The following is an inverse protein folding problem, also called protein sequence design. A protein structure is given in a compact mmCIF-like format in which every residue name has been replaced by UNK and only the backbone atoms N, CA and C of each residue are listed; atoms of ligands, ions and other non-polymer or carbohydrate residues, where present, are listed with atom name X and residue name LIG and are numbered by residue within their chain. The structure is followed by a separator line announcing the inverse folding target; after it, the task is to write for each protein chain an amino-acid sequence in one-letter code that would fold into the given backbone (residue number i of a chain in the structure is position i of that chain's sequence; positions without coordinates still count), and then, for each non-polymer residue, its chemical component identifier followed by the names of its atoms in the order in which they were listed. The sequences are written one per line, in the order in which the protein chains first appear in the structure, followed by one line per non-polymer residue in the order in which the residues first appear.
data_IF_595797188273
#
_entry.id   IF_595797188273
#
_cell.length_a   1.000
_cell.length_b   1.000
_cell.length_c   1.000
_cell.angle_alpha   90.00
_cell.angle_beta   90.00
_cell.angle_gamma   90.00
#
_symmetry.space_group_name_H-M   'P 1'
#
loop_
_entity.id
_entity.type
_entity.pdbx_description
1 polymer ?
#
# COMPACT_ATOMS: atom_id res chain seq x y z
N UNK A 1 30.77 62.45 -14.70
CA UNK A 1 29.75 63.02 -13.57
C UNK A 1 29.78 61.75 -12.78
N UNK A 2 30.76 61.33 -11.31
CA UNK A 2 31.35 60.30 -10.88
C UNK A 2 30.41 60.48 -9.46
N UNK A 3 30.93 59.67 -8.38
CA UNK A 3 29.80 58.87 -7.28
C UNK A 3 29.80 58.92 -6.06
N UNK A 4 28.76 59.04 -5.29
CA UNK A 4 28.98 58.65 -4.15
C UNK A 4 28.21 57.72 -2.99
N UNK A 5 28.80 56.58 -2.50
CA UNK A 5 28.02 55.43 -1.21
C UNK A 5 27.85 56.61 0.22
N UNK A 6 27.37 55.79 0.78
CA UNK A 6 27.63 55.67 2.14
C UNK A 6 26.29 56.40 3.28
N UNK A 7 26.07 55.18 4.27
CA UNK A 7 25.50 55.66 5.60
C UNK A 7 24.36 56.59 5.72
N UNK A 8 23.58 56.65 7.10
CA UNK A 8 23.35 56.17 7.93
C UNK A 8 21.70 56.70 8.93
N UNK A 9 20.96 55.82 9.76
CA UNK A 9 21.26 55.72 11.06
C UNK A 9 19.64 55.43 11.68
N UNK A 10 19.64 54.98 12.41
CA UNK A 10 17.93 54.64 12.89
C UNK A 10 18.12 55.62 14.26
N UNK A 11 16.58 56.23 14.47
CA UNK A 11 16.20 55.58 15.81
C UNK A 11 14.96 55.48 15.60
N UNK A 12 14.18 54.64 16.64
CA UNK A 12 12.70 54.23 17.16
C UNK A 12 12.64 55.74 18.18
N UNK A 13 10.99 55.78 18.70
CA UNK A 13 9.52 54.67 18.67
C UNK A 13 8.82 55.13 19.43
N UNK A 14 7.40 54.28 19.25
CA UNK A 14 6.38 54.84 20.16
C UNK A 14 5.24 55.84 19.46
N UNK A 15 4.25 54.90 19.51
CA UNK A 15 2.59 55.33 19.68
C UNK A 15 1.74 54.47 19.76
N UNK A 16 0.74 53.98 20.14
CA UNK A 16 0.70 52.73 20.95
C UNK A 16 -0.61 52.37 19.99
N UNK A 17 -0.75 50.73 20.19
CA UNK A 17 -1.75 49.92 19.49
C UNK A 17 -3.42 50.52 20.18
N UNK A 18 -4.08 50.09 19.07
CA UNK A 18 -5.49 50.04 18.98
C UNK A 18 -5.36 48.67 18.02
N UNK A 19 -6.30 47.40 18.37
CA UNK A 19 -7.45 47.60 18.80
C UNK A 19 -8.02 45.57 19.46
N UNK A 20 -8.44 46.00 21.02
CA UNK A 20 -8.79 44.95 21.53
C UNK A 20 -10.13 44.89 21.37
N UNK A 21 -10.63 44.35 20.43
CA UNK A 21 -12.55 44.30 20.85
C UNK A 21 -12.22 42.53 21.14
N UNK A 22 -13.07 42.27 22.17
CA UNK A 22 -14.00 41.73 23.30
C UNK A 22 -13.92 41.31 24.51
N UNK A 23 -14.68 41.31 25.41
CA UNK A 23 -15.00 41.33 26.63
C UNK A 23 -15.49 42.70 27.11
N UNK A 24 -16.78 43.06 27.06
CA UNK A 24 -17.68 44.49 27.67
C UNK A 24 -18.37 44.50 27.94
N UNK A 25 -19.34 43.02 28.64
CA UNK A 25 -20.63 43.16 29.05
C UNK A 25 -20.27 42.64 30.29
N UNK A 26 -19.99 43.76 31.66
CA UNK A 26 -20.58 43.58 32.83
C UNK A 26 -20.12 44.72 33.80
N UNK A 27 -21.20 45.62 33.96
CA UNK A 27 -21.18 46.84 34.54
C UNK A 27 -22.50 47.55 34.21
N UNK A 28 -23.64 47.00 35.14
CA UNK A 28 -24.77 47.29 35.21
C UNK A 28 -25.08 46.57 35.91
N UNK A 29 -25.78 46.72 37.26
CA UNK A 29 -26.23 45.69 38.43
C UNK A 29 -25.88 45.44 39.17
N UNK A 30 -24.68 46.39 40.19
CA UNK A 30 -24.93 46.30 41.72
C UNK A 30 -25.32 47.45 42.36
N UNK A 31 -27.28 47.41 42.46
CA UNK A 31 -27.63 47.98 43.39
C UNK A 31 -28.98 47.53 43.59
N UNK A 32 -29.04 46.25 44.30
CA UNK A 32 -30.19 46.10 45.57
C UNK A 32 -30.08 44.29 45.75
N UNK A 33 -29.02 43.53 46.33
CA UNK A 33 -28.83 42.33 46.73
C UNK A 33 -30.34 42.06 47.82
N UNK A 34 -30.69 41.12 46.92
CA UNK A 34 -31.29 40.07 47.98
C UNK A 34 -30.67 38.99 48.38
N UNK A 35 -30.23 38.61 49.38
CA UNK A 35 -29.00 37.57 49.86
C UNK A 35 -29.65 35.97 49.25
N UNK A 36 -31.23 35.17 49.08
CA UNK A 36 -31.37 34.54 48.43
C UNK A 36 -30.99 34.20 47.05
N UNK A 37 -30.39 34.78 46.18
CA UNK A 37 -29.72 35.15 44.63
C UNK A 37 -28.42 34.57 44.53
N UNK A 38 -27.51 34.52 45.68
CA UNK A 38 -25.87 33.80 45.73
C UNK A 38 -26.53 32.30 46.01
N UNK A 39 -27.26 32.08 46.93
CA UNK A 39 -27.67 30.53 47.32
C UNK A 39 -27.76 29.72 45.76
N UNK A 40 -28.22 30.32 44.76
CA UNK A 40 -29.13 29.61 43.68
C UNK A 40 -27.79 29.67 41.96
N UNK A 41 -27.00 30.88 42.49
CA UNK A 41 -25.76 30.53 41.43
C UNK A 41 -24.76 29.83 41.73
N UNK A 42 -24.36 29.87 43.60
CA UNK A 42 -23.62 29.02 43.89
C UNK A 42 -23.84 27.36 43.98
N UNK A 43 -24.80 27.20 43.78
CA UNK A 43 -25.14 25.78 43.29
C UNK A 43 -24.95 25.50 42.19
N UNK A 44 -25.24 26.22 41.53
CA UNK A 44 -24.86 25.75 39.57
C UNK A 44 -23.46 26.04 39.09
N UNK A 45 -23.00 26.81 40.04
CA UNK A 45 -21.19 26.77 39.71
C UNK A 45 -20.55 25.43 40.71
N UNK A 46 -21.04 25.54 41.49
CA UNK A 46 -20.68 23.78 42.16
C UNK A 46 -21.08 22.48 41.78
N UNK A 47 -22.22 22.39 40.50
CA UNK A 47 -22.16 21.43 39.44
C UNK A 47 -21.75 21.61 38.30
N UNK A 48 -20.61 22.37 37.93
CA UNK A 48 -19.92 22.38 37.24
C UNK A 48 -18.50 22.14 37.74
N UNK A 49 -18.08 21.92 38.84
CA UNK A 49 -16.93 21.48 39.41
C UNK A 49 -16.86 19.86 39.75
N UNK A 50 -17.57 19.13 39.50
CA UNK A 50 -17.59 17.73 39.36
C UNK A 50 -16.49 17.15 37.91
N UNK A 51 -15.13 17.29 37.98
CA UNK A 51 -14.41 16.80 37.43
C UNK A 51 -15.05 15.44 37.34
N UNK A 52 -15.38 15.20 35.84
CA UNK A 52 -14.92 13.84 35.56
C UNK A 52 -13.73 13.24 35.78
N UNK A 53 -13.15 12.33 37.37
CA UNK A 53 -12.51 11.87 37.06
C UNK A 53 -11.95 10.51 35.80
N UNK A 54 -11.33 10.68 35.76
CA UNK A 54 -10.61 10.04 34.53
C UNK A 54 -10.01 8.98 35.24
N UNK A 55 -10.90 7.97 35.82
CA UNK A 55 -10.49 7.03 36.44
C UNK A 55 -9.46 6.23 35.45
N UNK A 56 -7.88 6.51 36.29
CA UNK A 56 -6.83 5.74 35.34
C UNK A 56 -7.17 3.94 35.10
N UNK A 57 -7.28 3.45 34.12
CA UNK A 57 -7.49 2.36 33.78
C UNK A 57 -6.97 1.14 34.55
N UNK A 58 -5.87 1.28 34.83
CA UNK A 58 -4.76 0.56 35.48
C UNK A 58 -3.11 0.69 36.16
N UNK A 59 -2.85 0.63 37.13
CA UNK A 59 -1.19 0.66 37.34
C UNK A 59 -1.63 1.27 39.04
N UNK A 60 -0.79 2.06 39.33
CA UNK A 60 -0.42 2.79 40.53
C UNK A 60 -1.67 3.97 40.67
N UNK A 61 -1.79 4.36 39.97
CA UNK A 61 -3.60 5.33 40.23
C UNK A 61 -4.67 4.22 40.36
N UNK A 62 -4.90 3.26 39.28
CA UNK A 62 -5.99 2.46 39.65
C UNK A 62 -5.90 0.91 40.59
N UNK A 63 -5.45 1.42 41.79
CA UNK A 63 -4.97 0.58 42.62
C UNK A 63 -4.40 -0.65 42.38
N UNK A 64 -3.54 -0.96 41.25
CA UNK A 64 -2.52 -1.77 41.09
C UNK A 64 -3.52 -2.41 40.10
N UNK A 65 -4.59 -2.26 39.38
CA UNK A 65 -5.59 -3.14 38.11
C UNK A 65 -4.41 -3.10 36.95
N UNK A 66 -4.65 -4.63 36.56
CA UNK A 66 -4.33 -4.67 35.29
C UNK A 66 -4.83 -4.68 34.11
N UNK A 67 -4.40 -4.16 33.04
CA UNK A 67 -5.01 -4.33 31.28
C UNK A 67 -5.78 -5.47 31.07
N UNK A 68 -6.82 -5.09 30.41
CA UNK A 68 -7.94 -6.14 30.25
C UNK A 68 -6.84 -6.97 28.44
N UNK A 69 -6.88 -8.05 28.23
CA UNK A 69 -6.62 -8.27 27.06
C UNK A 69 -5.19 -8.57 27.03
N UNK A 70 -4.11 -8.83 27.99
CA UNK A 70 -3.22 -8.51 27.95
C UNK A 70 -1.99 -7.29 27.19
N UNK A 71 -2.53 -6.21 27.21
CA UNK A 71 -2.17 -4.96 27.30
C UNK A 71 -1.20 -4.25 28.47
N UNK A 72 -0.10 -3.57 27.86
CA UNK A 72 0.56 -2.92 28.58
C UNK A 72 -0.11 -1.98 29.66
N UNK A 73 0.36 -1.78 30.84
CA UNK A 73 -0.23 -0.01 31.35
C UNK A 73 0.75 0.72 31.51
N UNK A 74 0.52 2.02 30.26
CA UNK A 74 1.18 3.07 30.88
C UNK A 74 1.91 3.61 31.67
N UNK A 75 3.03 4.61 32.27
CA UNK A 75 2.96 5.70 33.50
C UNK A 75 1.84 6.19 33.58
N UNK A 76 0.98 6.23 33.04
CA UNK A 76 -0.26 7.13 32.85
C UNK A 76 -1.47 6.42 34.07
N UNK A 77 -1.41 4.92 33.92
CA UNK A 77 -2.34 4.21 34.19
C UNK A 77 -3.36 4.43 32.95
N UNK A 78 -2.96 3.72 32.23
CA UNK A 78 -3.46 3.57 30.75
C UNK A 78 -3.62 2.55 29.60
N UNK A 79 -4.43 1.67 29.05
CA UNK A 79 -4.18 0.66 28.73
C UNK A 79 -3.58 0.63 27.21
N UNK A 80 -2.52 0.10 26.42
CA UNK A 80 -2.40 0.27 25.20
C UNK A 80 -1.30 -0.93 25.02
N UNK A 81 -1.00 -0.91 23.58
CA UNK A 81 -0.12 -2.52 22.86
C UNK A 81 0.86 -0.95 22.16
N UNK A 82 1.68 0.20 21.99
CA UNK A 82 2.22 0.85 21.45
C UNK A 82 3.50 0.72 22.26
N UNK A 83 4.58 1.15 22.21
CA UNK A 83 5.75 2.05 22.37
C UNK A 83 5.74 2.57 23.82
N UNK A 84 4.82 3.42 23.48
CA UNK A 84 4.27 4.80 24.68
C UNK A 84 3.41 3.95 25.60
N UNK A 85 3.20 3.00 25.73
CA UNK A 85 1.94 1.89 26.89
C UNK A 85 3.08 1.20 27.71
N UNK A 86 3.80 0.43 26.93
CA UNK A 86 5.15 -0.91 26.76
C UNK A 86 6.32 -0.43 27.27
N UNK A 87 6.82 0.35 26.98
CA UNK A 87 8.36 0.61 27.28
C UNK A 87 8.55 0.87 28.67
N UNK A 88 9.39 0.08 29.32
CA UNK A 88 10.34 0.04 30.42
C UNK A 88 10.61 0.86 31.12
N UNK A 89 11.43 2.13 30.06
CA UNK A 89 12.16 3.14 29.92
C UNK A 89 11.51 4.23 30.04
N UNK A 90 10.13 4.23 29.71
CA UNK A 90 9.16 5.08 29.60
C UNK A 90 8.16 5.20 30.78
N UNK A 91 8.72 4.04 31.68
CA UNK A 91 8.09 4.13 33.14
C UNK A 91 6.90 3.02 32.78
N UNK A 92 6.53 1.79 32.05
CA UNK A 92 5.27 1.10 32.18
C UNK A 92 5.29 0.60 33.68
N UNK A 93 3.95 0.26 33.64
CA UNK A 93 3.52 -0.25 35.44
C UNK A 93 3.83 -1.41 35.02
N UNK A 94 2.75 -2.29 34.85
CA UNK A 94 2.67 -3.59 34.10
C UNK A 94 1.90 -4.03 33.07
N UNK A 95 2.43 -5.27 32.82
CA UNK A 95 2.29 -6.18 31.54
C UNK A 95 3.43 -5.82 30.37
N UNK A 96 4.51 -4.95 30.80
CA UNK A 96 5.38 -4.38 30.04
C UNK A 96 6.38 -5.37 29.17
N UNK A 97 6.53 -6.56 29.47
CA UNK A 97 6.98 -7.79 28.81
C UNK A 97 6.50 -8.94 28.19
N UNK A 98 5.13 -8.93 28.34
CA UNK A 98 3.93 -9.63 27.92
C UNK A 98 2.26 -9.56 26.78
N UNK A 99 2.62 -8.18 26.03
CA UNK A 99 1.39 -8.81 24.87
C UNK A 99 2.07 -9.81 24.03
N UNK A 100 1.12 -10.27 23.80
CA UNK A 100 1.50 -11.28 22.42
C UNK A 100 3.04 -11.11 21.72
N UNK A 101 3.96 -11.73 21.71
CA UNK A 101 5.15 -11.59 21.56
C UNK A 101 5.46 -11.20 20.06
N UNK A 102 6.10 -10.14 20.33
CA UNK A 102 6.90 -9.55 19.15
C UNK A 102 7.67 -10.54 19.00
N UNK A 103 7.36 -11.51 17.85
CA UNK A 103 8.50 -12.38 16.91
C UNK A 103 9.76 -11.24 17.00
N UNK A 104 11.07 -12.10 17.32
CA UNK A 104 11.86 -10.87 17.26
C UNK A 104 11.90 -10.39 16.29
N UNK A 105 11.66 -8.67 16.23
CA UNK A 105 11.89 -8.16 15.28
C UNK A 105 13.37 -7.94 14.61
N UNK A 106 13.89 -8.22 13.49
CA UNK A 106 14.77 -8.24 12.66
C UNK A 106 14.96 -6.49 12.41
N UNK A 107 16.65 -6.25 12.82
CA UNK A 107 16.39 -4.64 13.13
C UNK A 107 15.69 -4.21 12.20
N UNK A 108 15.19 -2.46 12.66
CA UNK A 108 14.61 -1.65 11.39
C UNK A 108 15.13 -1.64 10.36
N UNK A 109 14.75 -2.19 9.52
CA UNK A 109 15.21 -2.22 8.28
C UNK A 109 13.97 -2.37 7.93
N UNK A 110 12.69 -1.78 7.64
CA UNK A 110 11.46 -1.77 6.37
C UNK A 110 13.00 -2.24 5.10
N UNK A 111 12.56 -3.15 4.48
CA UNK A 111 13.15 -3.21 3.46
C UNK A 111 12.85 -2.05 2.49
N UNK A 112 13.94 -2.03 1.16
CA UNK A 112 13.73 -0.92 0.42
C UNK A 112 12.56 -0.65 -0.23
N UNK A 113 11.34 -1.72 -0.34
CA UNK A 113 10.39 -1.22 -1.14
C UNK A 113 9.50 -0.89 0.29
N UNK A 114 9.54 -1.04 1.42
CA UNK A 114 8.05 -0.99 2.10
C UNK A 114 8.60 0.62 2.59
N UNK A 115 10.25 1.10 2.16
CA UNK A 115 9.81 2.79 2.40
C UNK A 115 9.33 3.60 1.46
N UNK A 116 8.94 2.79 0.06
CA UNK A 116 8.11 3.44 -1.12
C UNK A 116 6.48 3.19 -1.00
N UNK A 117 6.40 1.98 -0.30
CA UNK A 117 4.85 1.83 0.27
C UNK A 117 4.89 1.11 1.36
N UNK A 118 4.11 1.76 1.90
CA UNK A 118 3.88 1.87 3.22
C UNK A 118 2.23 0.66 3.61
N UNK A 119 1.87 -0.36 4.58
CA UNK A 119 0.93 -0.86 4.85
C UNK A 119 -0.65 0.35 4.47
N UNK A 120 -0.82 1.27 5.02
CA UNK A 120 -1.67 2.33 4.67
C UNK A 120 -1.75 2.55 3.27
N UNK A 121 -0.75 2.93 2.38
CA UNK A 121 -1.08 2.97 1.05
C UNK A 121 -1.19 1.85 0.35
N UNK A 122 -0.51 0.57 0.44
CA UNK A 122 -1.17 -0.67 0.23
C UNK A 122 -2.56 -0.81 0.29
N UNK A 123 -2.81 -0.56 1.73
CA UNK A 123 -4.52 -1.17 2.13
C UNK A 123 -5.26 0.04 1.43
N UNK A 124 -5.06 1.35 1.13
CA UNK A 124 -5.79 2.51 0.45
C UNK A 124 -5.65 1.98 -1.40
N UNK A 125 -4.66 1.15 -2.01
CA UNK A 125 -4.33 1.00 -3.19
C UNK A 125 -4.91 -0.21 -3.15
N UNK A 126 -5.32 -1.22 -2.84
CA UNK A 126 -5.87 -2.21 -2.97
C UNK A 126 -7.42 -2.05 -1.90
N UNK A 127 -8.16 -1.57 -1.70
CA UNK A 127 -9.05 -0.99 -0.87
C UNK A 127 -10.37 -2.19 -0.36
N UNK A 128 -10.70 -2.54 -1.42
CA UNK A 128 -11.68 -3.54 -1.52
C UNK A 128 -11.30 -5.14 -1.85
N UNK A 129 -10.00 -5.49 -1.84
CA UNK A 129 -9.84 -6.74 -2.19
C UNK A 129 -10.20 -8.14 -0.75
N UNK A 130 -10.72 -7.16 0.28
CA UNK A 130 -11.21 -7.73 1.51
C UNK A 130 -12.46 -7.83 1.50
N UNK A 131 -13.44 -7.13 0.90
CA UNK A 131 -14.89 -7.23 0.86
C UNK A 131 -15.71 -8.57 0.91
N UNK A 132 -16.48 -8.77 1.13
CA UNK A 132 -17.33 -9.95 1.34
C UNK A 132 -17.22 -10.91 -0.67
N UNK A 133 -17.82 -9.95 -0.96
CA UNK A 133 -17.78 -10.62 -2.23
C UNK A 133 -16.66 -10.61 -3.12
N UNK A 134 -15.45 -10.38 -2.45
CA UNK A 134 -14.08 -11.57 -3.24
C UNK A 134 -14.06 -12.87 -2.71
N UNK A 135 -13.74 -13.68 -3.55
CA UNK A 135 -12.94 -14.24 -3.18
C UNK A 135 -11.73 -15.11 -2.31
N UNK A 136 -10.96 -14.15 -2.47
CA UNK A 136 -9.83 -13.80 -2.00
C UNK A 136 -9.60 -13.28 -1.31
N UNK A 137 -10.85 -12.69 -0.41
CA UNK A 137 -10.44 -11.87 0.88
C UNK A 137 -9.61 -12.64 1.94
N UNK A 138 -9.01 -11.72 2.60
CA UNK A 138 -8.59 -12.15 3.69
C UNK A 138 -6.96 -12.72 3.29
N UNK A 139 -6.59 -13.08 1.74
CA UNK A 139 -5.55 -13.85 1.22
C UNK A 139 -4.38 -12.97 1.29
N UNK A 140 -4.75 -11.89 0.17
CA UNK A 140 -3.28 -10.91 0.36
C UNK A 140 -3.28 -9.95 1.33
N UNK A 141 -1.95 -10.39 1.88
CA UNK A 141 -1.70 -9.58 3.12
C UNK A 141 -0.40 -8.88 2.37
N UNK A 142 -0.31 -7.28 3.41
CA UNK A 142 1.62 -6.24 3.10
C UNK A 142 2.50 -7.10 3.40
N UNK A 143 2.30 -8.08 4.36
CA UNK A 143 3.65 -8.59 5.07
C UNK A 143 3.69 -9.75 3.79
N UNK A 144 2.77 -10.42 3.32
CA UNK A 144 2.92 -11.02 2.49
C UNK A 144 3.80 -10.64 0.88
N UNK A 145 3.14 -9.82 1.03
CA UNK A 145 3.94 -9.03 -0.73
C UNK A 145 5.01 -8.28 -0.08
N UNK A 146 5.26 -7.65 1.47
CA UNK A 146 7.03 -7.18 1.55
C UNK A 146 7.87 -8.73 1.68
N UNK A 147 7.06 -9.74 2.21
CA UNK A 147 7.90 -10.55 2.34
C UNK A 147 8.46 -11.07 0.66
N UNK A 148 7.79 -11.35 0.03
CA UNK A 148 7.80 -11.59 -1.65
C UNK A 148 9.03 -10.51 -2.22
N UNK A 149 8.53 -9.33 -2.18
CA UNK A 149 9.68 -8.14 -2.45
C UNK A 149 10.94 -8.69 -2.26
N UNK A 150 10.93 -8.68 -1.23
CA UNK A 150 12.40 -8.54 -0.48
C UNK A 150 13.53 -9.37 -0.92
N UNK A 151 12.61 -10.78 -1.55
CA UNK A 151 13.42 -11.97 -2.33
C UNK A 151 13.96 -11.73 -3.69
N UNK A 152 13.51 -10.34 -3.82
CA UNK A 152 14.12 -10.09 -5.62
C UNK A 152 14.58 -9.07 -5.67
N UNK A 153 15.96 -8.91 -5.49
CA UNK A 153 16.74 -7.99 -5.84
C UNK A 153 16.28 -6.70 -6.78
N UNK A 154 16.51 -6.07 -6.95
CA UNK A 154 15.95 -4.40 -7.53
C UNK A 154 14.63 -4.56 -8.07
N UNK A 155 13.67 -5.28 -7.34
CA UNK A 155 12.15 -4.96 -7.73
C UNK A 155 11.93 -3.82 -6.31
N UNK A 156 11.40 -2.83 -6.95
CA UNK A 156 10.76 -1.66 -6.57
C UNK A 156 12.35 -0.51 -5.81
N UNK A 157 13.61 -1.25 -5.68
CA UNK A 157 14.84 -0.14 -5.49
C UNK A 157 15.57 -0.06 -6.51
N UNK A 158 15.41 -0.14 -7.81
CA UNK A 158 15.96 0.26 -8.69
C UNK A 158 15.83 1.66 -9.36
N UNK A 159 16.56 2.67 -9.85
CA UNK A 159 16.18 3.62 -10.04
C UNK A 159 16.14 4.83 -9.13
N UNK A 160 15.65 6.07 -9.51
CA UNK A 160 15.83 7.23 -8.13
C UNK A 160 13.97 6.60 -7.78
N UNK A 161 13.02 7.72 -6.88
CA UNK A 161 12.54 7.54 -6.05
C UNK A 161 10.96 7.42 -7.03
N UNK A 162 10.88 8.49 -8.07
CA UNK A 162 10.01 8.47 -9.42
C UNK A 162 10.08 7.00 -10.07
N UNK A 163 10.31 6.26 -10.56
CA UNK A 163 11.13 4.82 -10.76
C UNK A 163 10.91 4.37 -10.17
N UNK A 164 11.21 3.88 -8.97
CA UNK A 164 10.50 3.15 -7.81
C UNK A 164 9.06 3.11 -7.69
N UNK A 165 8.33 4.24 -7.38
CA UNK A 165 7.32 3.88 -7.11
C UNK A 165 6.26 3.81 -8.51
N UNK A 166 6.85 4.26 -9.71
CA UNK A 166 5.97 4.02 -11.04
C UNK A 166 6.10 2.30 -11.00
N UNK A 167 7.02 1.85 -11.00
CA UNK A 167 7.11 0.21 -10.42
C UNK A 167 6.53 -0.44 -9.66
N UNK A 168 6.31 -0.05 -8.67
CA UNK A 168 5.11 -0.43 -7.47
C UNK A 168 3.65 -0.34 -7.93
N UNK A 169 3.78 0.97 -8.49
CA UNK A 169 2.00 1.49 -9.39
C UNK A 169 2.17 0.46 -10.48
N UNK A 170 3.30 0.35 -10.96
CA UNK A 170 3.14 -0.49 -12.66
C UNK A 170 3.12 -1.80 -12.62
N UNK A 171 3.40 -2.78 -11.02
CA UNK A 171 3.31 -4.31 -10.91
C UNK A 171 2.08 -3.73 -10.11
N UNK A 172 1.76 -3.53 -9.45
CA UNK A 172 -0.05 -3.58 -8.88
C UNK A 172 -1.30 -3.20 -9.55
N UNK A 173 -0.68 -2.29 -10.59
CA UNK A 173 -1.81 -2.11 -11.63
C UNK A 173 -2.03 -3.13 -12.63
N UNK A 174 -1.22 -3.80 -12.75
CA UNK A 174 -1.11 -5.02 -14.60
C UNK A 174 -1.87 -6.44 -13.54
N UNK A 175 -1.45 -6.62 -11.84
CA UNK A 175 -1.83 -7.44 -10.71
C UNK A 175 -3.11 -7.50 -10.72
N UNK A 176 -3.59 -6.06 -10.38
CA UNK A 176 -4.85 -5.91 -9.89
C UNK A 176 -5.75 -5.97 -10.97
N UNK A 177 -5.36 -5.76 -12.76
CA UNK A 177 -6.40 -6.11 -13.88
C UNK A 177 -6.35 -7.40 -13.38
N UNK A 178 -5.55 -8.21 -13.60
CA UNK A 178 -5.75 -9.99 -13.54
C UNK A 178 -6.66 -10.54 -12.21
N UNK A 179 -6.71 -9.37 -11.23
CA UNK A 179 -7.35 -10.12 -10.50
C UNK A 179 -8.76 -9.15 -10.16
N UNK A 180 -9.03 -7.96 -11.14
CA UNK A 180 -9.98 -7.73 -11.04
C UNK A 180 -11.49 -8.03 -10.37
N UNK A 181 -12.13 -7.36 -9.26
CA UNK A 181 -13.15 -7.97 -9.10
C UNK A 181 -14.24 -6.57 -9.15
N UNK A 182 -13.59 -5.34 -9.95
CA UNK A 182 -14.05 -4.07 -10.39
C UNK A 182 -15.28 -4.47 -11.58
N UNK A 183 -16.30 -3.31 -11.55
CA UNK A 183 -17.22 -2.96 -12.28
C UNK A 183 -17.63 -1.35 -12.06
N UNK A 184 -18.63 -1.20 -13.49
CA UNK A 184 -18.04 0.25 -14.30
C UNK A 184 -18.99 1.38 -12.75
N UNK A 185 -19.75 1.02 -11.88
CA UNK A 185 -20.29 1.82 -10.95
C UNK A 185 -19.98 0.55 -9.79
N UNK A 186 -19.21 0.61 -9.32
CA UNK A 186 -18.55 -0.08 -7.74
C UNK A 186 -18.12 0.71 -7.20
N UNK A 187 -18.53 0.70 -5.70
CA UNK A 187 -17.68 1.44 -4.41
C UNK A 187 -16.13 1.73 -5.10
N UNK A 188 -15.97 3.01 -4.92
CA UNK A 188 -14.80 4.20 -5.26
C UNK A 188 -14.36 3.49 -6.44
N UNK A 189 -14.89 3.48 -7.78
CA UNK A 189 -14.70 3.09 -9.04
C UNK A 189 -13.96 1.97 -8.78
N UNK A 190 -14.09 1.06 -10.93
CA UNK A 190 -13.50 -0.03 -11.24
C UNK A 190 -12.10 -0.47 -10.46
N UNK A 191 -11.45 0.52 -10.48
CA UNK A 191 -9.86 0.88 -10.06
C UNK A 191 -9.60 0.47 -8.57
N UNK A 192 -10.34 0.32 -7.90
CA UNK A 192 -10.10 0.29 -6.27
C UNK A 192 -10.45 -1.35 -5.72
N UNK A 193 -10.65 -2.79 -7.09
CA UNK A 193 -11.52 -3.87 -6.67
C UNK A 193 -10.37 -4.69 -7.16
N UNK A 194 -8.93 -4.38 -7.62
CA UNK A 194 -7.73 -5.15 -7.43
C UNK A 194 -7.60 -6.18 -6.30
N UNK A 195 -7.24 -7.71 -6.95
CA UNK A 195 -6.96 -8.37 -5.70
C UNK A 195 -8.12 -9.39 -5.25
N UNK A 196 -9.11 -9.27 -5.78
CA UNK A 196 -10.57 -9.65 -5.35
C UNK A 196 -10.63 -11.31 -5.83
N UNK A 197 -9.47 -11.78 -6.76
CA UNK A 197 -9.81 -13.32 -7.31
C UNK A 197 -8.06 -13.58 -7.04
N UNK A 198 -7.84 -15.00 -6.58
CA UNK A 198 -6.68 -15.68 -6.29
C UNK A 198 -6.65 -16.90 -7.44
N UNK A 199 -7.90 -17.03 -8.49
CA UNK A 199 -7.50 -18.17 -9.07
C UNK A 199 -8.68 -17.85 -10.35
N UNK A 200 -7.93 -18.48 -11.50
CA UNK A 200 -9.24 -17.87 -12.91
C UNK A 200 -10.38 -18.55 -12.48
N UNK A 201 -11.43 -17.96 -13.27
CA UNK A 201 -12.85 -18.38 -12.60
C UNK A 201 -13.12 -19.08 -13.73
N UNK A 202 -14.61 -19.83 -13.20
CA UNK A 202 -15.11 -20.40 -14.22
C UNK A 202 -14.53 -22.24 -14.07
N UNK A 203 -14.17 -23.16 -15.06
CA UNK A 203 -14.00 -24.45 -15.52
C UNK A 203 -12.63 -24.36 -16.12
N UNK A 204 -11.41 -23.70 -15.56
CA UNK A 204 -10.39 -23.60 -16.36
C UNK A 204 -10.06 -24.96 -17.36
N UNK A 205 -9.35 -25.33 -17.89
CA UNK A 205 -8.53 -26.58 -18.61
C UNK A 205 -7.69 -26.68 -17.31
N UNK A 206 -6.92 -28.02 -18.57
CA UNK A 206 -5.30 -27.96 -17.72
C UNK A 206 -4.12 -27.11 -17.35
N UNK A 207 -4.30 -26.54 -18.94
CA UNK A 207 -3.20 -25.88 -19.18
C UNK A 207 -1.90 -26.06 -18.91
N UNK A 208 -1.99 -27.56 -19.59
CA UNK A 208 -0.84 -28.56 -19.55
C UNK A 208 -0.07 -28.53 -21.29
N UNK A 209 0.82 -28.11 -21.14
CA UNK A 209 1.45 -28.27 -22.84
C UNK A 209 2.50 -29.02 -22.76
N UNK A 210 2.86 -30.59 -23.67
CA UNK A 210 3.61 -31.20 -23.33
C UNK A 210 5.26 -30.68 -23.30
N UNK A 211 6.18 -31.24 -22.57
CA UNK A 211 7.25 -30.52 -22.21
C UNK A 211 8.17 -31.56 -21.49
N UNK A 212 9.30 -31.75 -21.93
CA UNK A 212 10.54 -32.45 -21.35
C UNK A 212 11.01 -32.04 -20.08
N UNK A 213 11.28 -30.48 -19.93
CA UNK A 213 11.60 -29.81 -19.79
C UNK A 213 10.82 -29.76 -18.41
N UNK A 214 9.91 -29.68 -18.41
CA UNK A 214 8.44 -29.17 -17.27
C UNK A 214 7.59 -30.04 -17.98
N UNK A 215 7.32 -30.99 -17.67
CA UNK A 215 6.23 -31.94 -17.67
C UNK A 215 5.33 -32.03 -16.48
N UNK A 216 4.17 -32.56 -17.26
CA UNK A 216 2.65 -31.54 -16.57
C UNK A 216 2.49 -33.12 -15.44
N UNK A 217 2.81 -32.74 -14.25
CA UNK A 217 2.26 -33.60 -12.83
C UNK A 217 0.98 -34.22 -13.08
N UNK A 218 0.95 -35.58 -13.03
CA UNK A 218 -0.46 -36.24 -13.26
C UNK A 218 -1.51 -35.76 -12.02
N UNK A 219 -2.91 -35.44 -12.72
CA UNK A 219 -3.61 -34.98 -11.84
C UNK A 219 -3.97 -33.50 -11.48
N UNK A 220 -2.58 -32.68 -11.95
CA UNK A 220 -2.53 -31.24 -12.06
C UNK A 220 -2.62 -30.33 -12.94
N UNK A 221 -3.53 -29.52 -12.33
CA UNK A 221 -3.66 -28.46 -13.61
C UNK A 221 -2.85 -26.82 -13.16
N UNK A 222 -2.72 -26.13 -14.15
CA UNK A 222 -2.02 -25.09 -14.73
C UNK A 222 -2.68 -23.81 -15.25
N UNK A 223 -4.09 -23.75 -14.79
CA UNK A 223 -4.26 -22.48 -14.89
C UNK A 223 -3.99 -21.15 -14.04
N UNK A 224 -4.46 -20.02 -14.31
CA UNK A 224 -4.27 -19.19 -13.64
C UNK A 224 -4.13 -18.75 -11.89
N UNK A 225 -3.76 -18.12 -11.28
CA UNK A 225 -3.45 -18.15 -9.87
C UNK A 225 -2.39 -17.05 -9.73
N UNK A 226 -2.78 -16.68 -8.02
CA UNK A 226 -2.28 -15.17 -7.63
C UNK A 226 -2.22 -13.90 -8.56
N UNK A 227 -1.20 -12.95 -8.24
CA UNK A 227 -1.62 -12.01 -9.04
C UNK A 227 -1.23 -11.64 -10.17
N UNK A 228 -0.58 -12.68 -10.66
CA UNK A 228 -0.13 -12.32 -12.11
C UNK A 228 -1.01 -13.38 -13.07
N UNK A 229 -1.71 -14.05 -12.19
CA UNK A 229 -3.00 -15.55 -12.97
C UNK A 229 -1.31 -15.87 -13.73
N UNK A 230 -0.52 -16.84 -12.82
CA UNK A 230 0.46 -17.43 -13.57
C UNK A 230 0.07 -18.94 -13.85
N UNK A 231 0.21 -18.80 -15.27
CA UNK A 231 -0.43 -20.43 -15.67
C UNK A 231 0.40 -20.79 -16.84
N UNK A 232 0.24 -21.78 -17.06
CA UNK A 232 1.03 -23.27 -17.85
C UNK A 232 1.84 -23.82 -17.13
N UNK A 233 2.41 -25.30 -17.13
CA UNK A 233 3.13 -25.96 -16.72
C UNK A 233 4.53 -25.22 -17.07
N UNK A 234 4.75 -24.63 -18.33
CA UNK A 234 5.89 -23.64 -18.27
C UNK A 234 6.40 -22.90 -17.92
N UNK A 235 5.19 -21.79 -16.91
CA UNK A 235 5.89 -21.10 -16.18
C UNK A 235 5.86 -21.35 -14.90
N UNK A 236 5.02 -22.31 -14.39
CA UNK A 236 4.91 -22.96 -12.95
C UNK A 236 6.41 -24.08 -12.64
N UNK A 237 6.64 -24.23 -13.60
CA UNK A 237 8.08 -25.21 -13.55
C UNK A 237 9.72 -24.58 -13.42
N UNK A 238 9.64 -22.79 -13.83
CA UNK A 238 10.57 -22.14 -14.00
C UNK A 238 10.57 -21.17 -12.41
N UNK A 239 9.24 -20.59 -12.35
CA UNK A 239 8.66 -20.09 -11.36
C UNK A 239 9.31 -20.75 -9.78
N UNK A 240 8.56 -22.61 -9.84
CA UNK A 240 9.20 -22.53 -8.68
C UNK A 240 10.47 -23.07 -8.55
N UNK A 241 11.53 -23.35 -9.59
CA UNK A 241 12.68 -23.56 -9.29
C UNK A 241 13.17 -22.26 -8.80
N UNK A 242 12.66 -21.08 -9.46
CA UNK A 242 13.48 -19.48 -9.24
C UNK A 242 13.52 -19.50 -7.87
N UNK A 243 12.39 -19.71 -7.12
CA UNK A 243 11.56 -19.47 -5.61
C UNK A 243 11.82 -20.35 -4.73
N UNK A 244 12.68 -21.64 -5.23
CA UNK A 244 12.32 -22.91 -4.24
C UNK A 244 11.20 -23.43 -4.04
N UNK A 245 10.74 -23.72 -4.46
CA UNK A 245 9.37 -24.07 -4.84
C UNK A 245 8.70 -25.44 -5.47
N UNK A 246 8.98 -26.44 -5.24
CA UNK A 246 7.83 -27.54 -6.28
C UNK A 246 6.59 -26.97 -6.79
N UNK A 247 6.10 -25.91 -7.57
CA UNK A 247 5.06 -25.39 -7.81
C UNK A 247 4.42 -26.78 -9.51
N UNK A 248 5.37 -27.46 -9.95
CA UNK A 248 4.95 -28.33 -10.95
C UNK A 248 4.30 -29.24 -10.28
N UNK A 249 4.62 -29.69 -9.03
CA UNK A 249 3.98 -30.88 -8.67
C UNK A 249 2.99 -30.26 -7.64
N UNK A 250 2.76 -29.13 -7.02
CA UNK A 250 2.00 -28.33 -6.48
C UNK A 250 2.06 -27.19 -6.68
N UNK A 251 1.07 -26.90 -7.63
CA UNK A 251 0.66 -25.59 -8.05
C UNK A 251 -0.39 -24.92 -7.78
N UNK A 252 -0.95 -25.37 -6.46
CA UNK A 252 -1.93 -25.10 -5.59
C UNK A 252 -1.63 -23.99 -4.64
N UNK A 253 0.05 -24.14 -4.20
CA UNK A 253 0.33 -23.20 -3.15
C UNK A 253 0.44 -22.02 -3.60
N UNK A 254 0.33 -21.81 -5.13
CA UNK A 254 0.16 -20.23 -5.53
C UNK A 254 -1.01 -19.30 -5.10
N UNK A 255 -2.51 -20.31 -4.55
CA UNK A 255 -3.16 -20.02 -4.18
C UNK A 255 -3.43 -20.12 -2.41
N UNK A 256 -2.80 -21.12 -1.95
CA UNK A 256 -2.89 -21.17 -0.91
C UNK A 256 -2.01 -20.71 -0.20
N UNK A 257 -0.80 -19.99 -0.27
CA UNK A 257 0.39 -19.48 0.33
C UNK A 257 0.47 -17.83 -0.13
N UNK A 258 0.05 -16.92 0.35
CA UNK A 258 0.14 -15.60 -0.33
C UNK A 258 1.51 -15.23 -0.52
N UNK A 259 2.50 -15.41 0.38
CA UNK A 259 3.70 -15.14 -0.29
C UNK A 259 4.29 -15.81 -1.38
N UNK A 260 4.07 -17.00 -1.92
CA UNK A 260 4.60 -18.06 -2.56
C UNK A 260 3.01 -17.15 -4.04
N UNK A 261 2.37 -16.92 -3.62
CA UNK A 261 1.63 -16.15 -4.75
C UNK A 261 2.14 -15.31 -4.71
N UNK A 262 2.34 -14.08 -4.11
CA UNK A 262 3.52 -12.73 -4.64
C UNK A 262 4.87 -13.28 -5.40
N UNK A 263 5.26 -14.13 -4.58
CA UNK A 263 6.69 -14.80 -5.46
C UNK A 263 6.91 -15.00 -6.80
N UNK A 264 5.61 -15.25 -7.53
CA UNK A 264 5.51 -15.96 -8.76
C UNK A 264 5.21 -14.64 -9.46
N UNK A 265 4.29 -13.59 -8.59
CA UNK A 265 4.16 -12.35 -9.39
C UNK A 265 5.40 -11.53 -9.98
N UNK A 266 6.03 -11.68 -9.03
CA UNK A 266 7.08 -10.68 -8.65
C UNK A 266 8.95 -11.78 -9.88
N UNK A 267 8.50 -12.81 -9.87
CA UNK A 267 9.53 -13.62 -10.70
C UNK A 267 8.65 -13.45 -11.96
N UNK A 268 7.42 -13.03 -12.30
CA UNK A 268 7.37 -13.03 -13.70
C UNK A 268 7.63 -11.60 -14.03
N UNK A 269 7.52 -11.03 -13.23
CA UNK A 269 7.51 -9.52 -13.26
C UNK A 269 9.45 -9.12 -13.58
N UNK A 270 9.86 -9.60 -12.87
CA UNK A 270 11.57 -9.97 -13.06
C UNK A 270 12.24 -10.43 -14.13
N UNK A 271 11.75 -11.82 -14.71
CA UNK A 271 12.17 -12.49 -15.29
C UNK A 271 12.02 -12.33 -16.90
N UNK A 272 12.93 -11.95 -17.65
CA UNK A 272 12.98 -11.59 -18.98
C UNK A 272 12.57 -13.25 -19.85
N UNK A 273 11.92 -13.58 -20.45
CA UNK A 273 11.33 -14.98 -21.47
C UNK A 273 11.48 -14.02 -23.00
N UNK A 274 12.65 -14.29 -23.49
CA UNK A 274 13.24 -13.81 -24.91
C UNK A 274 12.34 -14.55 -26.32
N UNK A 275 11.44 -13.52 -26.91
CA UNK A 275 12.35 -12.39 -27.20
C UNK A 275 11.69 -11.41 -25.88
N UNK A 276 10.63 -11.51 -25.13
CA UNK A 276 10.26 -10.47 -24.12
C UNK A 276 11.53 -9.92 -23.52
N UNK A 277 11.84 -8.83 -23.56
CA UNK A 277 12.20 -8.41 -21.51
C UNK A 277 11.65 -8.28 -20.24
N UNK A 278 12.15 -8.29 -19.46
CA UNK A 278 11.97 -8.59 -18.25
C UNK A 278 10.38 -7.03 -18.18
N UNK A 279 9.30 -6.75 -17.57
CA UNK A 279 8.66 -6.13 -17.30
C UNK A 279 9.37 -5.02 -16.39
N UNK A 280 10.13 -5.20 -15.30
CA UNK A 280 11.45 -4.74 -14.40
C UNK A 280 12.08 -4.01 -15.53
N UNK A 281 12.63 -4.51 -16.26
CA UNK A 281 13.55 -3.51 -17.02
C UNK A 281 13.24 -2.27 -18.22
N UNK A 282 11.80 -2.67 -18.46
CA UNK A 282 11.12 -1.86 -19.42
C UNK A 282 10.73 -0.51 -18.20
N UNK A 283 10.48 -0.54 -16.91
CA UNK A 283 9.47 0.23 -16.38
C UNK A 283 10.91 1.09 -15.45
N UNK A 284 12.14 0.46 -15.55
CA UNK A 284 12.92 1.08 -14.80
C UNK A 284 14.08 1.94 -15.69
N UNK A 285 13.78 1.75 -17.30
CA UNK A 285 14.28 2.31 -18.18
C UNK A 285 15.79 1.64 -18.56
N UNK A 286 15.83 0.62 -18.65
CA UNK A 286 17.36 -0.30 -18.21
C UNK A 286 16.75 -1.19 -19.78
N UNK A 287 15.74 -1.13 -20.31
CA UNK A 287 15.55 -1.69 -21.95
C UNK A 287 15.77 -0.97 -22.87
N UNK A 288 16.31 -1.17 -23.89
CA UNK A 288 16.42 -0.37 -25.18
C UNK A 288 15.68 -1.01 -26.17
N UNK A 289 14.59 -0.94 -26.86
CA UNK A 289 14.17 -1.24 -27.89
C UNK A 289 14.90 -1.98 -29.15
N UNK A 290 14.79 -3.06 -29.62
CA UNK A 290 15.72 -3.46 -30.78
C UNK A 290 15.18 -2.35 -32.30
N UNK A 291 15.83 -2.48 -33.34
CA UNK A 291 15.43 -2.10 -34.29
C UNK A 291 13.98 -2.52 -34.50
N UNK A 292 13.87 -4.47 -34.60
CA UNK A 292 12.86 -5.04 -34.84
C UNK A 292 11.18 -4.11 -33.98
N UNK A 293 12.11 -3.91 -32.17
CA UNK A 293 10.71 -3.65 -31.74
C UNK A 293 10.02 -1.93 -32.08
N UNK A 294 11.40 -1.31 -32.32
CA UNK A 294 10.84 -0.40 -32.94
C UNK A 294 10.13 -0.51 -34.06
N UNK A 295 10.16 -1.15 -35.32
CA UNK A 295 9.29 -1.23 -36.17
C UNK A 295 8.34 -1.73 -36.21
N UNK A 296 8.14 -2.89 -35.01
CA UNK A 296 6.30 -3.21 -34.26
C UNK A 296 6.12 -2.00 -33.48
N UNK A 297 6.47 -1.17 -33.40
CA UNK A 297 5.86 0.29 -32.38
C UNK A 297 6.06 -0.45 -30.95
N UNK A 298 7.05 -1.22 -30.83
CA UNK A 298 7.21 -1.79 -29.19
C UNK A 298 8.09 -0.65 -28.81
N UNK A 299 7.82 0.47 -27.83
CA UNK A 299 8.93 1.63 -27.12
C UNK A 299 8.71 1.60 -25.43
N UNK A 300 8.96 1.91 -24.38
CA UNK A 300 9.42 1.56 -23.53
C UNK A 300 7.65 2.32 -22.78
N UNK A 301 7.91 1.81 -21.63
CA UNK A 301 6.19 2.52 -21.37
C UNK A 301 5.67 1.15 -20.73
N UNK A 302 4.04 1.41 -20.08
CA UNK A 302 3.32 0.51 -19.59
C UNK A 302 2.59 -0.42 -20.43
N UNK A 303 2.49 0.08 -21.78
CA UNK A 303 1.78 0.01 -22.77
C UNK A 303 2.86 -1.67 -23.28
N UNK A 304 4.16 -1.38 -23.56
CA UNK A 304 5.05 -2.66 -23.83
C UNK A 304 4.59 -3.47 -22.39
N UNK A 305 4.76 -3.03 -21.31
CA UNK A 305 4.24 -4.26 -19.92
C UNK A 305 3.10 -5.16 -20.16
N UNK A 306 1.97 -4.34 -21.03
CA UNK A 306 0.45 -5.11 -21.27
C UNK A 306 1.35 -6.16 -22.51
N UNK A 307 2.01 -5.79 -23.66
CA UNK A 307 2.34 -6.69 -24.60
C UNK A 307 3.28 -7.99 -24.01
N UNK A 308 4.16 -7.42 -23.24
CA UNK A 308 4.94 -8.76 -22.44
C UNK A 308 3.57 -9.39 -21.65
N UNK A 309 3.05 -9.47 -20.69
CA UNK A 309 1.79 -10.22 -20.14
C UNK A 309 0.79 -10.66 -20.93
N UNK A 310 0.43 -10.18 -21.65
CA UNK A 310 -0.45 -10.86 -23.09
C UNK A 310 -0.55 -10.26 -23.82
N UNK A 311 0.03 -9.79 -24.86
CA UNK A 311 -0.01 -9.16 -25.86
C UNK A 311 -0.58 -9.62 -26.99
N UNK A 312 -0.45 -11.43 -27.21
CA UNK A 312 -1.25 -11.96 -27.94
C UNK A 312 -2.62 -11.99 -28.34
N UNK A 313 -3.21 -11.50 -27.04
CA UNK A 313 -4.80 -11.24 -27.14
C UNK A 313 -5.29 -9.29 -27.05
N UNK A 314 -4.37 -9.32 -26.06
CA UNK A 314 -4.79 -7.70 -26.20
C UNK A 314 -4.32 -6.46 -27.17
N UNK A 315 -2.65 -6.79 -28.00
CA UNK A 315 -2.27 -5.57 -28.18
C UNK A 315 -2.21 -5.61 -30.09
N UNK A 316 -1.81 -4.53 -30.64
CA UNK A 316 -1.82 -4.58 -32.11
C UNK A 316 -3.04 -4.79 -32.93
N UNK A 317 -4.56 -4.18 -32.05
CA UNK A 317 -5.93 -4.33 -32.61
C UNK A 317 -6.67 -3.03 -32.64
N UNK A 318 -5.77 -1.94 -32.26
CA UNK A 318 -6.73 -0.77 -31.84
C UNK A 318 -7.46 -0.95 -30.30
N UNK A 319 -8.28 -0.49 -29.83
CA UNK A 319 -8.45 0.00 -28.68
C UNK A 319 -9.33 -0.79 -28.02
N UNK A 320 -8.54 -1.41 -27.01
CA UNK A 320 -9.07 -2.69 -26.10
C UNK A 320 -9.39 -2.61 -24.71
N UNK A 321 -10.46 -2.62 -23.99
CA UNK A 321 -11.16 -2.55 -23.23
C UNK A 321 -10.24 -3.27 -21.90
N UNK A 322 -9.27 -4.27 -22.12
CA UNK A 322 -8.83 -5.00 -21.09
C UNK A 322 -7.68 -4.17 -20.77
N UNK A 323 -6.67 -3.97 -22.12
CA UNK A 323 -5.70 -2.83 -22.22
C UNK A 323 -6.12 -1.45 -21.08
N UNK A 324 -7.33 -0.85 -21.31
CA UNK A 324 -7.52 0.52 -20.45
C UNK A 324 -8.34 0.62 -19.36
N UNK A 325 -8.24 -1.02 -18.79
CA UNK A 325 -8.75 -1.31 -17.57
C UNK A 325 -7.12 -1.40 -16.74
N UNK A 326 -5.98 -2.09 -17.38
CA UNK A 326 -4.61 -2.44 -16.90
C UNK A 326 -4.00 -0.98 -16.83
N UNK A 327 -5.02 0.13 -17.53
CA UNK A 327 -4.23 1.35 -17.29
C UNK A 327 -5.07 2.55 -16.51
N UNK A 328 -6.17 2.09 -16.44
CA UNK A 328 -7.15 2.71 -15.17
C UNK A 328 -6.33 2.43 -13.54
N UNK A 329 -6.01 0.96 -13.67
CA UNK A 329 -5.55 0.79 -12.22
C UNK A 329 -3.93 1.40 -12.09
N UNK A 330 -3.44 1.09 -13.27
CA UNK A 330 -1.58 2.15 -12.85
C UNK A 330 -2.00 3.53 -13.11
N UNK A 331 -3.13 4.22 -13.57
CA UNK A 331 -3.02 5.74 -13.74
C UNK A 331 -3.80 6.20 -11.81
N UNK A 332 -4.90 5.26 -11.70
CA UNK A 332 -5.44 5.40 -10.19
C UNK A 332 -3.77 5.56 -9.27
N UNK A 333 -3.11 4.21 -9.04
CA UNK A 333 -2.06 3.75 -8.52
C UNK A 333 -0.60 4.93 -8.29
N UNK A 334 -0.38 5.45 -9.40
CA UNK A 334 0.62 6.20 -9.72
C UNK A 334 -0.26 7.88 -9.35
N UNK A 335 -1.40 8.16 -9.23
CA UNK A 335 -2.08 9.28 -8.63
C UNK A 335 -1.55 8.77 -7.00
N UNK A 336 -2.14 7.75 -6.16
CA UNK A 336 -1.74 7.71 -5.01
C UNK A 336 -0.18 7.59 -3.97
N UNK A 337 0.69 7.22 -5.22
CA UNK A 337 1.74 7.27 -4.76
C UNK A 337 2.48 8.80 -5.40
N UNK A 338 1.93 10.03 -5.78
CA UNK A 338 2.58 11.08 -6.14
C UNK A 338 3.09 10.95 -7.51
N UNK A 339 3.45 10.15 -8.28
CA UNK A 339 3.78 10.10 -9.41
C UNK A 339 3.60 9.99 -10.97
N UNK A 340 4.04 10.31 -12.14
CA UNK A 340 3.90 10.50 -13.68
C UNK A 340 3.86 9.17 -14.00
N UNK A 341 2.58 8.61 -14.26
CA UNK A 341 2.54 7.63 -15.47
C UNK A 341 3.61 7.09 -16.35
N UNK A 342 4.12 8.25 -16.81
CA UNK A 342 4.66 8.58 -17.98
C UNK A 342 4.02 8.18 -19.54
N UNK A 343 4.55 8.17 -20.53
CA UNK A 343 4.38 7.83 -22.28
C UNK A 343 4.27 6.82 -22.74
N UNK A 344 3.28 6.19 -23.89
CA UNK A 344 3.30 5.21 -24.45
C UNK A 344 2.64 4.03 -23.57
N UNK A 345 1.21 4.55 -22.46
CA UNK A 345 0.96 3.73 -21.68
C UNK A 345 -0.19 2.42 -22.65
N UNK A 346 -0.58 2.52 -23.55
CA UNK A 346 -1.13 0.90 -24.26
C UNK A 346 -0.35 0.62 -25.50
N UNK A 347 -1.00 -0.55 -25.76
CA UNK A 347 -0.24 -1.25 -26.88
C UNK A 347 -0.78 -1.74 -27.95
N UNK A 348 -2.00 -0.48 -28.21
CA UNK A 348 -2.91 -0.84 -29.13
C UNK A 348 -2.70 -1.02 -30.54
N UNK A 349 -1.62 -0.21 -30.88
CA UNK A 349 -0.82 -0.06 -32.36
C UNK A 349 0.30 -0.92 -32.28
N UNK A 350 1.23 -1.79 -31.04
CA UNK A 350 2.25 -2.84 -31.14
C UNK A 350 1.70 -4.40 -31.29
N UNK A 351 3.14 -4.43 -32.24
CA UNK A 351 2.60 -6.12 -32.91
C UNK A 351 2.80 -6.59 -31.35
N UNK A 352 2.48 -7.73 -31.19
CA UNK A 352 2.68 -8.65 -29.58
C UNK A 352 4.21 -9.17 -30.41
N UNK A 353 5.21 -9.28 -28.79
CA UNK A 353 5.81 -10.29 -28.87
C UNK A 353 5.95 -11.59 -29.70
N UNK A 354 6.51 -12.20 -30.23
CA UNK A 354 6.35 -13.69 -31.14
C UNK A 354 7.54 -14.63 -30.83
#
# INVERSE_FOLDING_TARGET
LEPAYINTILPSPHHPFTSSLQIGLCSVLHKKMGNKVYALLGLCLASMLLTGSKAEQCGSQAGGALCPGSLCCSRFGWCGDTAAYCDPAQGCQSRCSGGPTPTPSPPSGGGAVASIISRSLFDEILKHRNDAACPARNFYTYDAFIAAANSFGGFGTTGDQDTRKREIAAFLGQTSHETTGGWPTAPDGPYSWGYCFKEEQGNPGSYCQPSAQWPCAPNKKYYGRGPIQISYNFNYGPAGRAIGVDLLNNPDLVATDATISFKTAIWFWMTPQSPKPSCHDVITGRWTPSGADQAAGRVPGYGVITNIINGGLECGRGTDSRVADRIGFFRRYCSILGVSPGANLDCNNQRPFA
#
